data_IF_589998682295
#
_entry.id   IF_589998682295
#
_cell.length_a   1.000
_cell.length_b   1.000
_cell.length_c   1.000
_cell.angle_alpha   90.00
_cell.angle_beta   90.00
_cell.angle_gamma   90.00
#
_symmetry.space_group_name_H-M   'P 1'
#
loop_
_entity.id
_entity.type
_entity.pdbx_description
1 polymer ?
#
# COMPACT_ATOMS: atom_id res chain seq x y z
N UNK A 1 48.99 -46.53 36.40
CA UNK A 1 47.62 -46.62 36.19
C UNK A 1 47.08 -46.11 37.30
N UNK A 2 45.84 -44.50 36.88
CA UNK A 2 45.08 -44.89 35.04
C UNK A 2 44.91 -43.03 34.88
N UNK A 3 45.56 -43.44 33.69
CA UNK A 3 44.38 -43.05 32.50
C UNK A 3 43.22 -42.61 32.67
N UNK A 4 42.93 -41.18 32.31
CA UNK A 4 41.98 -40.86 31.57
C UNK A 4 40.13 -40.82 31.79
N UNK A 5 39.96 -39.75 32.22
CA UNK A 5 38.34 -39.40 32.22
C UNK A 5 38.03 -38.44 31.56
N UNK A 6 38.23 -38.24 30.10
CA UNK A 6 36.66 -37.40 29.24
C UNK A 6 36.66 -35.91 29.70
N UNK A 7 37.61 -35.11 29.27
CA UNK A 7 37.16 -33.67 28.84
C UNK A 7 36.39 -34.25 27.60
N UNK A 8 34.63 -33.97 28.41
CA UNK A 8 33.51 -34.20 27.19
C UNK A 8 32.02 -33.66 27.63
N UNK A 9 31.86 -32.23 28.50
CA UNK A 9 30.80 -32.08 28.54
C UNK A 9 30.90 -30.08 28.79
N UNK A 10 31.42 -29.48 27.73
CA UNK A 10 31.44 -28.44 27.92
C UNK A 10 31.40 -27.77 25.87
N UNK A 11 30.53 -28.21 25.32
CA UNK A 11 30.27 -27.82 23.92
C UNK A 11 28.54 -27.76 24.08
N UNK A 12 27.64 -27.59 24.59
CA UNK A 12 25.86 -27.88 24.37
C UNK A 12 25.20 -26.81 25.15
N UNK A 13 25.54 -25.31 24.66
CA UNK A 13 25.18 -23.97 25.49
C UNK A 13 25.71 -22.98 24.46
N UNK A 14 25.69 -23.20 23.19
CA UNK A 14 25.80 -21.84 22.53
C UNK A 14 25.08 -21.78 20.84
N UNK A 15 23.94 -22.27 20.72
CA UNK A 15 23.30 -22.89 19.79
C UNK A 15 21.90 -22.39 19.67
N UNK A 16 21.51 -21.68 20.39
CA UNK A 16 20.15 -21.86 20.39
C UNK A 16 19.52 -20.23 20.94
N UNK A 17 20.10 -19.33 20.60
CA UNK A 17 19.90 -17.57 21.06
C UNK A 17 20.19 -17.18 19.78
N UNK A 18 19.77 -17.47 18.25
CA UNK A 18 19.72 -17.10 17.08
C UNK A 18 18.51 -17.55 16.34
N UNK A 19 17.66 -17.91 16.31
CA UNK A 19 16.40 -18.16 15.85
C UNK A 19 15.17 -17.42 16.42
N UNK A 20 15.45 -16.18 16.92
CA UNK A 20 14.18 -14.86 16.89
C UNK A 20 14.54 -13.19 16.44
N UNK A 21 15.73 -13.67 15.24
CA UNK A 21 15.67 -12.42 14.81
C UNK A 21 15.17 -13.15 13.07
N UNK A 22 14.03 -12.30 13.31
CA UNK A 22 13.34 -12.63 11.62
C UNK A 22 11.88 -12.81 10.89
N UNK A 23 11.03 -12.55 11.97
CA UNK A 23 9.36 -12.78 11.71
C UNK A 23 8.83 -11.24 12.34
N UNK A 24 8.85 -10.63 11.75
CA UNK A 24 7.87 -9.38 11.89
C UNK A 24 8.48 -7.79 11.84
N UNK A 25 8.16 -8.60 10.50
CA UNK A 25 7.94 -7.12 8.91
C UNK A 25 8.00 -7.45 7.84
N UNK A 26 7.16 -8.65 7.61
CA UNK A 26 6.72 -8.44 5.73
C UNK A 26 5.98 -7.40 5.53
N UNK A 27 6.31 -6.45 5.24
CA UNK A 27 6.64 -5.05 4.68
C UNK A 27 6.47 -5.83 3.61
N UNK A 28 5.75 -5.91 2.50
CA UNK A 28 6.01 -6.06 1.12
C UNK A 28 6.71 -5.16 0.36
N UNK A 29 8.33 -5.97 0.44
CA UNK A 29 9.12 -4.93 -0.33
C UNK A 29 9.07 -3.75 -1.91
N UNK A 30 8.28 -4.74 -2.11
CA UNK A 30 7.61 -3.98 -3.56
C UNK A 30 6.72 -2.42 -3.18
N UNK A 31 6.12 -2.73 -2.00
CA UNK A 31 4.86 -1.32 -1.86
C UNK A 31 5.82 -0.75 -1.41
N UNK A 32 6.29 -1.30 -0.54
CA UNK A 32 7.71 0.13 0.15
C UNK A 32 8.68 0.54 -0.28
N UNK A 33 9.09 0.12 -1.42
CA UNK A 33 10.03 0.55 -2.50
C UNK A 33 9.78 1.29 -3.75
N UNK A 34 8.94 1.03 -4.30
CA UNK A 34 8.19 1.00 -5.62
C UNK A 34 7.18 1.80 -5.46
N UNK A 35 5.99 1.20 -5.04
CA UNK A 35 4.88 1.94 -4.75
C UNK A 35 4.48 2.78 -4.05
N UNK A 36 4.95 2.96 -2.82
CA UNK A 36 4.42 3.83 -1.94
C UNK A 36 5.73 5.71 -1.77
N UNK A 37 7.57 4.98 -2.85
CA UNK A 37 7.15 6.65 -3.24
C UNK A 37 7.08 7.30 -4.50
N UNK A 38 5.87 7.14 -4.77
CA UNK A 38 5.49 6.99 -5.87
C UNK A 38 3.57 7.58 -5.45
N UNK A 39 3.32 7.48 -4.77
CA UNK A 39 2.16 8.04 -4.01
C UNK A 39 2.02 9.07 -3.17
N UNK A 40 1.96 10.81 -3.86
CA UNK A 40 1.95 12.01 -3.13
C UNK A 40 0.36 12.39 -2.09
N UNK A 41 0.12 12.05 -2.09
CA UNK A 41 -1.92 11.71 -1.42
C UNK A 41 -1.37 12.01 0.37
N UNK A 42 -1.11 13.33 0.64
CA UNK A 42 -1.34 14.07 1.78
C UNK A 42 -0.12 13.06 3.12
N UNK A 43 1.24 12.72 2.40
CA UNK A 43 1.70 11.87 3.37
C UNK A 43 1.51 10.55 3.75
N UNK A 44 -0.06 10.04 3.05
CA UNK A 44 -0.46 8.53 3.29
C UNK A 44 0.34 7.83 2.03
N UNK A 45 -0.02 6.26 3.24
CA UNK A 45 0.84 5.43 2.02
C UNK A 45 0.25 4.12 2.90
N UNK A 46 0.34 3.14 1.40
CA UNK A 46 -0.10 1.65 1.62
C UNK A 46 0.58 0.97 3.10
N UNK A 47 0.06 0.35 3.91
CA UNK A 47 -0.09 -0.25 5.06
C UNK A 47 0.83 0.86 6.09
N UNK A 48 -0.05 1.90 5.74
CA UNK A 48 -0.09 3.16 7.02
C UNK A 48 -0.90 2.74 7.94
N UNK A 49 -0.75 2.41 9.36
CA UNK A 49 -1.59 2.21 10.84
C UNK A 49 -2.87 3.87 10.92
N UNK A 50 -3.80 3.34 10.66
CA UNK A 50 -4.73 4.16 11.11
C UNK A 50 -4.88 5.71 11.95
N UNK A 51 -3.71 5.62 12.96
CA UNK A 51 -3.70 6.51 13.82
C UNK A 51 -2.42 7.27 13.13
N UNK A 52 -1.63 7.26 12.44
CA UNK A 52 -0.83 7.55 11.22
C UNK A 52 -1.47 8.59 10.48
N UNK A 53 -2.54 8.15 9.46
CA UNK A 53 -3.06 8.83 9.03
C UNK A 53 -3.79 9.75 9.03
N UNK A 54 -4.68 9.71 10.07
CA UNK A 54 -5.25 11.06 11.09
C UNK A 54 -4.01 12.38 11.77
N UNK A 55 -3.07 11.38 11.93
CA UNK A 55 -2.13 12.66 11.58
C UNK A 55 -1.38 13.54 10.60
N UNK A 56 -1.16 12.25 9.44
CA UNK A 56 -0.32 12.66 8.08
C UNK A 56 -1.76 13.76 7.29
N UNK A 57 -3.37 13.50 7.35
CA UNK A 57 -4.06 14.25 6.71
C UNK A 57 -4.56 15.69 8.16
N UNK A 58 -4.36 15.46 8.74
CA UNK A 58 -4.72 16.87 9.79
C UNK A 58 -6.14 17.37 9.75
N UNK A 59 -7.02 16.12 9.82
CA UNK A 59 -8.41 15.77 9.75
C UNK A 59 -9.07 14.83 9.75
N UNK A 60 -10.30 14.72 10.58
CA UNK A 60 -10.90 13.50 11.15
C UNK A 60 -11.98 13.60 10.10
N UNK A 61 -11.67 12.07 9.45
CA UNK A 61 -12.51 11.93 8.22
C UNK A 61 -13.76 10.84 8.67
N UNK A 62 -14.49 11.24 7.99
CA UNK A 62 -16.05 10.08 7.86
C UNK A 62 -15.30 8.83 7.68
N UNK A 63 -16.24 7.99 9.13
CA UNK A 63 -16.09 6.18 8.67
C UNK A 63 -17.50 5.75 8.46
N UNK A 64 -17.03 4.46 7.28
CA UNK A 64 -17.91 4.02 6.70
C UNK A 64 -17.82 2.53 6.69
N UNK A 65 -18.44 1.52 7.01
CA UNK A 65 -18.16 0.06 6.25
C UNK A 65 -18.24 -0.24 5.83
N UNK A 66 -17.69 -1.26 4.54
CA UNK A 66 -17.77 -1.85 3.88
C UNK A 66 -17.65 -3.60 3.78
N UNK A 67 -17.79 -4.07 2.75
CA UNK A 67 -17.49 -5.28 2.86
C UNK A 67 -15.93 -5.80 2.86
N UNK A 68 -15.08 -5.64 2.96
CA UNK A 68 -13.34 -5.68 3.30
C UNK A 68 -13.04 -5.24 4.02
N UNK A 69 -13.42 -4.20 4.70
CA UNK A 69 -13.05 -3.43 6.13
C UNK A 69 -14.06 -2.22 6.19
N UNK A 70 -13.11 -0.99 6.24
CA UNK A 70 -13.64 0.39 6.52
C UNK A 70 -12.81 1.47 5.41
N UNK A 71 -13.67 2.56 5.61
CA UNK A 71 -13.05 3.82 4.96
C UNK A 71 -12.95 4.76 5.52
N UNK A 72 -12.53 6.00 5.29
CA UNK A 72 -12.49 6.88 5.73
C UNK A 72 -12.96 8.33 4.79
N UNK A 73 -13.93 8.97 4.49
CA UNK A 73 -14.21 10.13 3.86
C UNK A 73 -13.68 11.04 3.86
N UNK A 74 -12.69 11.72 3.30
CA UNK A 74 -12.30 13.09 3.69
C UNK A 74 -12.71 14.13 2.48
N UNK A 75 -13.64 14.65 2.66
CA UNK A 75 -14.74 15.63 2.11
C UNK A 75 -13.88 16.43 1.03
N UNK A 76 -13.84 17.40 1.89
CA UNK A 76 -13.17 18.92 1.90
C UNK A 76 -11.88 18.42 1.09
N UNK A 77 -10.95 17.51 1.19
CA UNK A 77 -9.73 17.15 1.24
C UNK A 77 -9.75 16.07 -0.48
N UNK A 78 -11.33 15.89 -0.86
CA UNK A 78 -11.83 14.85 -1.80
C UNK A 78 -10.81 13.36 -1.95
N UNK A 79 -10.78 12.53 -0.57
CA UNK A 79 -9.82 11.80 -0.38
C UNK A 79 -10.87 10.48 0.05
N UNK A 80 -10.43 9.60 -0.14
CA UNK A 80 -11.04 8.02 0.47
C UNK A 80 -10.18 7.20 0.83
N UNK A 81 -9.69 7.03 1.61
CA UNK A 81 -8.66 6.00 2.33
C UNK A 81 -9.30 4.85 3.22
N UNK A 82 -9.39 3.47 2.82
CA UNK A 82 -9.67 2.41 2.61
C UNK A 82 -8.70 1.20 3.87
N UNK A 83 -8.87 0.76 5.08
CA UNK A 83 -8.48 -0.20 5.34
C UNK A 83 -8.73 -1.81 5.79
N UNK A 84 -7.81 -2.14 5.91
CA UNK A 84 -8.18 -3.87 6.29
C UNK A 84 -8.43 -3.63 7.83
N UNK A 85 -9.83 -4.99 7.92
CA UNK A 85 -10.29 -5.18 9.25
C UNK A 85 -9.25 -5.78 10.35
N UNK A 86 -8.85 -6.18 9.45
CA UNK A 86 -7.64 -7.95 10.82
C UNK A 86 -6.38 -6.73 11.11
N UNK A 87 -6.08 -5.96 10.07
CA UNK A 87 -4.63 -4.98 10.76
C UNK A 87 -4.77 -3.65 10.58
N UNK A 88 -6.36 -3.53 10.41
CA UNK A 88 -6.10 -1.76 10.79
C UNK A 88 -5.64 -1.14 9.86
N UNK A 89 -4.69 -1.28 9.02
CA UNK A 89 -3.51 -0.70 7.58
C UNK A 89 -3.91 -0.32 6.66
N UNK A 90 -3.96 1.22 6.03
CA UNK A 90 -4.53 1.47 5.07
C UNK A 90 -3.97 -0.10 3.64
N UNK A 91 -5.01 -0.06 3.06
CA UNK A 91 -4.98 -0.83 2.02
C UNK A 91 -5.14 -0.49 0.38
N UNK A 92 -6.06 0.79 0.03
CA UNK A 92 -6.57 1.83 -0.75
C UNK A 92 -6.15 3.28 -0.18
N UNK A 93 -5.84 3.89 -1.14
CA UNK A 93 -5.80 5.62 -1.46
C UNK A 93 -6.40 5.61 -2.62
N UNK A 94 -7.42 6.01 -2.41
CA UNK A 94 -8.27 6.78 -3.33
C UNK A 94 -8.20 8.67 -3.42
N UNK A 95 -8.20 9.59 -4.51
CA UNK A 95 -8.01 10.84 -4.42
C UNK A 95 -8.78 11.14 -5.71
N UNK A 96 -9.49 12.36 -5.61
CA UNK A 96 -9.75 12.74 -6.57
C UNK A 96 -9.30 14.63 -6.18
N UNK A 97 -8.25 14.67 -5.57
CA UNK A 97 -8.24 16.18 -5.25
C UNK A 97 -6.89 16.31 -6.64
N UNK A 98 -6.54 17.78 -7.46
CA UNK A 98 -5.36 17.68 -8.31
C UNK A 98 -4.17 18.12 -7.91
N UNK A 99 -4.41 18.50 -6.51
CA UNK A 99 -2.85 18.62 -6.05
C UNK A 99 -2.42 17.71 -5.27
N UNK A 100 -2.42 16.43 -5.04
CA UNK A 100 -2.00 15.10 -4.95
C UNK A 100 -1.58 14.04 -6.42
N UNK A 101 -1.01 13.30 -6.06
CA UNK A 101 -0.89 12.29 -7.26
C UNK A 101 -0.24 11.00 -7.01
N UNK A 102 -0.62 10.09 -7.93
CA UNK A 102 -0.12 8.64 -7.92
C UNK A 102 0.21 8.26 -8.76
N UNK A 103 2.18 7.75 -9.03
CA UNK A 103 2.59 7.75 -10.30
C UNK A 103 2.68 9.10 -10.93
N UNK A 104 2.70 10.23 -10.57
CA UNK A 104 2.97 11.20 -10.76
C UNK A 104 1.68 11.40 -11.85
N UNK A 105 0.33 10.82 -11.95
CA UNK A 105 -0.83 11.04 -12.34
C UNK A 105 -1.59 12.16 -11.08
N UNK A 106 -2.04 13.03 -11.87
CA UNK A 106 -3.19 13.80 -11.03
C UNK A 106 -4.60 13.60 -11.17
N UNK A 107 -5.52 13.65 -10.57
CA UNK A 107 -6.97 13.88 -11.08
C UNK A 107 -6.98 15.53 -11.69
N UNK A 108 -7.56 14.88 -12.86
CA UNK A 108 -7.92 15.89 -14.67
C UNK A 108 -6.84 15.94 -15.58
N UNK A 109 -5.78 14.71 -15.09
CA UNK A 109 -5.14 14.48 -16.46
C UNK A 109 -5.83 13.90 -17.57
N UNK A 110 -5.12 13.93 -18.59
CA UNK A 110 -5.76 13.17 -19.72
C UNK A 110 -6.16 11.26 -19.74
N UNK A 111 -6.82 10.51 -20.23
CA UNK A 111 -6.93 9.51 -20.00
C UNK A 111 -6.12 8.74 -20.68
N UNK A 112 -5.47 9.17 -22.04
CA UNK A 112 -4.13 8.65 -23.15
C UNK A 112 -3.19 8.98 -22.47
N UNK A 113 -2.78 9.93 -21.51
CA UNK A 113 -1.93 10.40 -20.73
C UNK A 113 -1.11 9.47 -19.62
N UNK A 114 -2.36 9.56 -19.00
CA UNK A 114 -2.40 8.37 -17.77
C UNK A 114 -2.05 6.76 -17.93
N UNK A 115 -2.70 6.51 -19.42
CA UNK A 115 -2.53 4.93 -19.89
C UNK A 115 -0.93 4.98 -19.94
N UNK A 116 -0.16 6.01 -20.75
CA UNK A 116 0.79 5.44 -21.47
C UNK A 116 1.58 5.52 -20.29
N UNK A 117 1.33 6.17 -18.53
CA UNK A 117 2.27 6.52 -17.81
C UNK A 117 2.22 4.72 -17.01
N UNK A 118 1.05 4.66 -16.69
CA UNK A 118 0.38 3.07 -16.14
C UNK A 118 1.26 2.49 -16.97
N UNK A 119 1.41 2.32 -18.59
CA UNK A 119 2.00 0.82 -19.10
C UNK A 119 3.39 1.04 -18.55
N UNK A 120 4.29 2.58 -18.87
CA UNK A 120 5.74 2.79 -18.64
C UNK A 120 5.96 2.02 -17.02
N UNK A 121 5.09 2.47 -16.62
CA UNK A 121 5.34 1.47 -15.13
C UNK A 121 4.52 -0.11 -15.36
N UNK A 122 4.76 -0.28 -16.01
CA UNK A 122 4.43 -1.74 -16.22
C UNK A 122 3.28 -2.36 -15.56
N UNK A 123 2.42 -2.00 -15.16
CA UNK A 123 0.96 -2.15 -15.23
C UNK A 123 0.41 -2.70 -16.05
N UNK A 124 -0.80 -3.54 -16.39
CA UNK A 124 -1.07 -4.78 -17.26
C UNK A 124 -2.96 -4.55 -16.90
N UNK A 125 -3.30 -4.35 -18.07
CA UNK A 125 -5.04 -4.40 -17.96
C UNK A 125 -5.56 -5.28 -17.52
N UNK A 126 -6.40 -5.05 -16.47
CA UNK A 126 -7.19 -5.90 -15.56
C UNK A 126 -8.28 -6.68 -16.13
N UNK A 127 -7.92 -7.30 -16.70
CA UNK A 127 -9.36 -8.37 -17.58
C UNK A 127 -10.05 -7.37 -18.68
N UNK A 128 -11.04 -7.20 -18.79
CA UNK A 128 -12.21 -6.48 -19.29
C UNK A 128 -12.35 -5.21 -18.95
N UNK A 129 -12.01 -4.90 -17.92
CA UNK A 129 -11.64 -3.28 -17.34
C UNK A 129 -11.20 -2.22 -17.72
N UNK A 130 -11.53 -1.19 -18.22
CA UNK A 130 -10.46 -0.67 -19.24
C UNK A 130 -9.41 0.29 -18.16
N UNK A 131 -10.24 0.46 -16.81
CA UNK A 131 -10.32 1.46 -16.16
C UNK A 131 -9.23 1.06 -14.91
N UNK A 132 -8.89 -0.19 -15.27
CA UNK A 132 -8.34 -1.06 -14.36
C UNK A 132 -6.88 -1.35 -14.92
N UNK A 133 -5.93 -1.49 -13.67
CA UNK A 133 -4.68 -1.98 -13.95
C UNK A 133 -3.91 -2.88 -12.83
N UNK A 134 -3.11 -3.84 -12.91
CA UNK A 134 -2.61 -4.61 -11.98
C UNK A 134 -1.47 -5.20 -12.33
N UNK A 135 -0.58 -5.10 -11.18
CA UNK A 135 1.27 -5.27 -11.20
C UNK A 135 1.70 -6.24 -9.69
N UNK A 136 1.64 -7.25 -9.82
CA UNK A 136 2.01 -7.89 -8.81
C UNK A 136 0.72 -8.45 -7.83
N UNK A 137 0.89 -7.55 -6.46
CA UNK A 137 -0.60 -7.48 -6.07
C UNK A 137 -1.31 -6.11 -5.85
N UNK A 138 -1.11 -5.14 -6.57
CA UNK A 138 -1.04 -3.79 -6.79
C UNK A 138 -2.17 -3.48 -7.73
N UNK A 139 -3.22 -3.11 -7.30
CA UNK A 139 -4.89 -2.72 -8.31
C UNK A 139 -4.14 -1.04 -8.83
N UNK A 140 -4.24 -0.50 -9.74
CA UNK A 140 -4.02 1.00 -10.04
C UNK A 140 -5.54 1.29 -10.88
N UNK A 141 -6.37 1.83 -10.75
CA UNK A 141 -7.29 2.94 -11.19
C UNK A 141 -7.51 3.92 -11.64
N UNK A 142 -8.10 4.45 -12.79
CA UNK A 142 -8.15 5.56 -13.21
C UNK A 142 -9.95 5.70 -12.95
N UNK A 143 -10.37 7.15 -12.51
CA UNK A 143 -11.78 7.00 -12.28
C UNK A 143 -12.20 8.06 -13.22
N UNK A 144 -12.96 7.51 -14.38
CA UNK A 144 -13.81 8.28 -15.43
C UNK A 144 -15.25 8.46 -15.44
N UNK A 145 -16.02 9.52 -14.88
CA UNK A 145 -16.76 9.45 -14.97
C UNK A 145 -17.44 9.88 -16.26
N UNK A 146 -16.70 10.98 -17.32
CA UNK A 146 -17.24 11.27 -18.42
C UNK A 146 -15.95 12.06 -19.17
N UNK A 147 -16.19 11.55 -20.12
CA UNK A 147 -15.05 12.60 -21.28
C UNK A 147 -13.71 11.76 -21.32
N UNK A 148 -12.37 12.61 -21.47
CA UNK A 148 -11.13 12.19 -21.76
C UNK A 148 -10.36 12.23 -20.80
N UNK A 149 -10.78 12.96 -19.71
CA UNK A 149 -10.01 13.19 -18.55
C UNK A 149 -10.37 12.17 -17.37
N UNK A 150 -9.14 12.07 -16.43
CA UNK A 150 -9.62 11.09 -14.78
C UNK A 150 -9.90 12.15 -13.81
N UNK A 151 -11.01 11.48 -13.44
CA UNK A 151 -11.88 12.64 -12.43
C UNK A 151 -11.38 11.88 -11.11
N UNK A 152 -10.20 11.21 -10.73
CA UNK A 152 -9.89 10.63 -9.49
C UNK A 152 -8.69 9.28 -9.84
N UNK A 153 -8.25 9.08 -9.31
CA UNK A 153 -7.09 8.00 -9.02
C UNK A 153 -7.19 6.99 -7.90
N UNK A 154 -7.15 5.89 -7.85
CA UNK A 154 -6.90 5.07 -6.62
C UNK A 154 -5.75 3.73 -6.78
N UNK A 155 -5.18 3.54 -5.78
CA UNK A 155 -4.15 2.45 -5.61
C UNK A 155 -4.65 1.65 -4.49
N UNK A 156 -4.68 0.27 -4.57
CA UNK A 156 -5.24 -0.53 -3.49
C UNK A 156 -4.05 -1.94 -3.74
N UNK A 157 -4.09 -2.25 -2.68
CA UNK A 157 -3.63 -3.61 -2.08
C UNK A 157 -4.77 -4.95 -2.22
N UNK A 158 -4.28 -5.78 -3.23
CA UNK A 158 -5.51 -6.65 -4.06
C UNK A 158 -6.15 -7.54 -2.75
N UNK A 159 -7.27 -7.49 -2.62
CA UNK A 159 -8.19 -8.07 -1.28
C UNK A 159 -7.80 -9.38 -1.40
#
# INVERSE_FOLDING_TARGET
MKSRFFKALSFMALATVLATAGCSALGNSFVEKEVNPKVDVMGVKLYMEEEEVEKAVGVKGEKAMCINGYEYGYIEENLNIGFNIDTDEVRRITTKNPETSIYGMHPGISLEKAYEIIESEGFEKYQDDKYKFVKEDIILSVISMKGSLADGISIEIKP
#
